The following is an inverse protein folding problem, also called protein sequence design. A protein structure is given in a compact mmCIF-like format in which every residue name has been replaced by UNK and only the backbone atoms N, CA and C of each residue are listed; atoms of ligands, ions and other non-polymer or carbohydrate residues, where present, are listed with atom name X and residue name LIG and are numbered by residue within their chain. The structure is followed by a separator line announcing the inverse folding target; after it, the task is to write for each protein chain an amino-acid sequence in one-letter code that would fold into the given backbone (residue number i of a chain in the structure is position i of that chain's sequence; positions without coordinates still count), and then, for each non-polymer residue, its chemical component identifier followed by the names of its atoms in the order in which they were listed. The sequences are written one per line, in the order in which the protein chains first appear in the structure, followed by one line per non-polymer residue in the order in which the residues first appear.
data_IF_247424494032
#
_entry.id   IF_247424494032
#
_cell.length_a   1.000
_cell.length_b   1.000
_cell.length_c   1.000
_cell.angle_alpha   90.00
_cell.angle_beta   90.00
_cell.angle_gamma   90.00
#
_symmetry.space_group_name_H-M   'P 1'
#
loop_
_entity.id
_entity.type
_entity.pdbx_description
1 polymer ?
#
# COMPACT_ATOMS: atom_id res chain seq x y z
N UNK A 1 46.85 43.41 -36.59
CA UNK A 1 47.29 43.24 -35.15
C UNK A 1 46.71 42.09 -35.10
N UNK A 2 47.12 40.78 -35.26
CA UNK A 2 46.82 39.38 -35.44
C UNK A 2 47.43 38.87 -33.84
N UNK A 3 46.93 38.01 -32.80
CA UNK A 3 47.12 36.46 -33.05
C UNK A 3 45.48 36.18 -32.81
N UNK A 4 44.79 35.23 -33.39
CA UNK A 4 45.45 33.54 -33.36
C UNK A 4 45.37 32.96 -31.84
N UNK A 5 44.32 31.82 -31.34
CA UNK A 5 44.05 30.56 -32.24
C UNK A 5 43.60 29.97 -30.74
N UNK A 6 42.53 29.14 -30.73
CA UNK A 6 42.88 27.76 -29.97
C UNK A 6 41.15 26.76 -30.24
N UNK A 7 41.02 26.40 -31.15
CA UNK A 7 40.24 25.23 -31.61
C UNK A 7 40.37 23.98 -30.63
N UNK A 8 39.39 23.71 -29.50
CA UNK A 8 39.87 22.12 -28.89
C UNK A 8 39.12 21.49 -29.86
N UNK A 9 39.15 20.17 -30.02
CA UNK A 9 38.74 18.88 -30.37
C UNK A 9 38.48 17.87 -29.53
N UNK A 10 37.42 17.23 -29.87
CA UNK A 10 36.76 16.24 -28.99
C UNK A 10 37.87 15.10 -28.55
N UNK A 11 37.42 14.10 -27.78
CA UNK A 11 37.11 13.19 -28.32
C UNK A 11 35.55 12.40 -27.01
N UNK A 12 34.95 11.69 -28.32
CA UNK A 12 33.81 10.69 -28.02
C UNK A 12 34.62 9.34 -27.07
N UNK A 13 33.72 9.05 -26.68
CA UNK A 13 34.31 7.20 -25.93
C UNK A 13 32.93 6.49 -25.79
N UNK A 14 33.68 5.38 -25.77
CA UNK A 14 31.66 4.63 -26.09
C UNK A 14 30.72 3.81 -25.33
N UNK A 15 29.77 3.73 -25.66
CA UNK A 15 28.88 2.44 -25.01
C UNK A 15 29.35 1.21 -24.76
N UNK A 16 29.92 0.30 -23.71
CA UNK A 16 29.69 -0.79 -23.23
C UNK A 16 28.17 -1.58 -22.57
N UNK A 17 27.71 -1.86 -23.61
CA UNK A 17 26.58 -2.58 -23.11
C UNK A 17 27.37 -4.42 -22.52
N UNK A 18 27.66 -4.56 -21.34
CA UNK A 18 27.53 -5.69 -21.00
C UNK A 18 26.11 -6.94 -20.71
N UNK A 19 26.14 -7.80 -21.96
CA UNK A 19 24.98 -8.60 -21.93
C UNK A 19 25.43 -9.94 -20.95
N UNK A 20 25.17 -10.13 -20.35
CA UNK A 20 25.28 -11.30 -19.59
C UNK A 20 24.10 -12.75 -20.74
N UNK A 21 24.68 -12.96 -20.93
CA UNK A 21 23.69 -14.54 -21.42
C UNK A 21 24.10 -15.61 -20.79
N UNK A 22 23.23 -16.00 -19.92
CA UNK A 22 23.43 -17.13 -18.57
C UNK A 22 22.84 -18.04 -19.35
N UNK A 23 23.61 -19.20 -20.24
CA UNK A 23 23.38 -20.28 -20.76
C UNK A 23 23.02 -21.23 -19.36
N UNK A 24 22.01 -21.57 -19.37
CA UNK A 24 21.57 -22.59 -18.50
C UNK A 24 21.99 -24.18 -19.00
N UNK A 25 22.53 -24.42 -18.68
CA UNK A 25 22.75 -25.92 -19.51
C UNK A 25 21.83 -26.74 -18.67
N UNK A 26 20.90 -27.86 -19.28
CA UNK A 26 19.83 -28.68 -19.19
C UNK A 26 20.31 -30.08 -18.68
N UNK A 27 20.26 -30.66 -17.34
CA UNK A 27 20.81 -32.27 -17.42
C UNK A 27 19.76 -33.29 -18.14
N UNK A 28 20.47 -34.19 -18.53
CA UNK A 28 19.31 -35.15 -19.55
C UNK A 28 18.63 -36.16 -18.92
N UNK A 29 17.68 -36.26 -19.40
CA UNK A 29 16.76 -37.36 -19.33
C UNK A 29 16.74 -38.83 -18.99
N UNK A 30 16.34 -39.11 -17.82
CA UNK A 30 16.16 -40.39 -17.24
C UNK A 30 14.62 -41.08 -18.07
N UNK A 31 15.13 -42.37 -18.65
CA UNK A 31 14.14 -43.41 -18.85
C UNK A 31 12.93 -43.48 -17.90
N UNK A 32 11.27 -43.60 -19.08
CA UNK A 32 10.23 -43.30 -18.44
C UNK A 32 9.77 -45.06 -17.27
N UNK A 33 9.60 -44.67 -16.18
CA UNK A 33 9.20 -45.73 -15.65
C UNK A 33 7.85 -45.54 -14.96
N UNK A 34 7.33 -46.75 -16.22
CA UNK A 34 5.64 -47.19 -16.08
C UNK A 34 5.20 -47.44 -14.56
N UNK A 35 4.48 -46.28 -14.24
CA UNK A 35 3.99 -47.08 -12.92
C UNK A 35 2.68 -47.66 -12.85
N UNK A 36 2.57 -48.88 -13.14
CA UNK A 36 1.09 -49.82 -12.96
C UNK A 36 0.33 -49.54 -12.42
N UNK A 37 -1.08 -48.89 -12.70
CA UNK A 37 -2.22 -48.46 -12.00
C UNK A 37 -2.72 -50.58 -11.59
N UNK A 38 -3.12 -50.43 -10.40
CA UNK A 38 -3.69 -51.52 -10.01
C UNK A 38 -5.55 -51.52 -9.82
N UNK A 39 -5.85 -52.92 -10.20
CA UNK A 39 -7.63 -52.39 -10.13
C UNK A 39 -8.37 -52.31 -9.26
N UNK A 40 -10.23 -51.88 -9.39
CA UNK A 40 -10.73 -52.08 -8.15
C UNK A 40 -11.35 -53.17 -6.95
N UNK A 41 -11.49 -53.09 -6.25
CA UNK A 41 -11.94 -53.74 -5.12
C UNK A 41 -13.10 -53.46 -4.21
N UNK A 42 -14.19 -54.83 -4.89
CA UNK A 42 -15.87 -54.16 -4.51
C UNK A 42 -16.27 -53.87 -3.30
N UNK A 43 -17.02 -53.38 -2.60
CA UNK A 43 -18.14 -53.58 -1.91
C UNK A 43 -18.91 -54.46 -2.20
N UNK A 44 -20.48 -55.12 -1.62
CA UNK A 44 -20.71 -54.62 -0.15
C UNK A 44 -21.15 -55.46 0.97
N UNK A 45 -22.46 -55.42 1.35
CA UNK A 45 -23.39 -54.82 2.18
C UNK A 45 -23.60 -54.60 3.49
N UNK A 46 -24.71 -53.79 4.22
CA UNK A 46 -26.03 -53.92 5.03
C UNK A 46 -25.79 -53.80 6.47
N UNK A 47 -26.10 -53.07 7.33
CA UNK A 47 -27.66 -53.23 7.98
C UNK A 47 -27.36 -52.35 9.51
N UNK A 48 -28.32 -51.11 8.85
CA UNK A 48 -29.87 -50.63 9.06
C UNK A 48 -29.70 -50.86 11.38
N UNK A 49 -29.51 -50.10 12.01
CA UNK A 49 -30.73 -49.94 13.25
C UNK A 49 -31.27 -49.02 13.42
N UNK A 50 -32.64 -48.50 13.36
CA UNK A 50 -33.77 -47.29 13.83
C UNK A 50 -34.20 -47.09 15.30
N UNK A 51 -33.70 -46.32 15.35
CA UNK A 51 -34.97 -45.35 16.70
C UNK A 51 -34.98 -45.95 17.86
N UNK A 52 -34.87 -44.51 19.40
CA UNK A 52 -35.92 -44.36 19.88
C UNK A 52 -34.49 -43.55 20.89
N UNK A 53 -35.33 -41.92 21.98
CA UNK A 53 -37.10 -41.34 21.95
C UNK A 53 -36.54 -40.42 22.37
N UNK A 54 -37.56 -39.27 21.92
CA UNK A 54 -37.11 -37.88 22.23
C UNK A 54 -37.52 -38.04 23.85
N UNK A 55 -37.02 -36.44 24.56
CA UNK A 55 -37.56 -36.03 25.52
C UNK A 55 -37.40 -34.77 25.72
N UNK A 56 -38.52 -33.91 25.86
CA UNK A 56 -38.56 -31.98 26.29
C UNK A 56 -37.15 -31.25 26.50
N UNK A 57 -37.14 -30.16 25.81
CA UNK A 57 -36.54 -29.07 26.79
C UNK A 57 -36.71 -27.59 26.44
N UNK A 58 -37.91 -27.37 25.99
CA UNK A 58 -38.08 -26.23 25.64
C UNK A 58 -37.62 -25.27 26.52
N UNK A 59 -36.31 -24.61 26.59
CA UNK A 59 -35.52 -23.29 27.13
C UNK A 59 -34.77 -22.34 26.46
N UNK A 60 -35.24 -21.69 26.04
CA UNK A 60 -34.43 -20.38 25.85
C UNK A 60 -34.00 -20.32 24.01
N UNK A 61 -35.05 -20.11 23.45
CA UNK A 61 -34.47 -18.96 22.45
C UNK A 61 -33.22 -17.67 23.16
N UNK A 62 -32.36 -17.94 23.12
CA UNK A 62 -31.31 -16.40 23.39
C UNK A 62 -30.81 -16.95 22.04
N UNK A 63 -30.97 -15.80 21.09
CA UNK A 63 -29.99 -15.41 19.93
C UNK A 63 -28.36 -15.55 21.15
N UNK A 64 -27.51 -16.20 20.53
CA UNK A 64 -26.10 -16.04 21.03
C UNK A 64 -25.69 -14.89 20.41
N UNK A 65 -25.29 -13.93 21.37
CA UNK A 65 -24.34 -12.47 20.50
C UNK A 65 -23.07 -13.12 19.31
N UNK A 66 -23.86 -13.03 18.67
CA UNK A 66 -22.63 -12.55 17.65
C UNK A 66 -21.52 -11.90 18.28
N UNK A 67 -20.13 -12.92 17.93
CA UNK A 67 -18.73 -12.87 18.63
C UNK A 67 -18.74 -11.43 17.94
N UNK A 68 -18.86 -10.55 18.81
CA UNK A 68 -18.35 -9.14 18.78
C UNK A 68 -17.05 -8.57 18.63
N UNK A 69 -17.20 -9.12 17.31
CA UNK A 69 -15.61 -8.82 16.27
C UNK A 69 -14.82 -7.45 17.04
N UNK A 70 -14.29 -7.27 18.34
CA UNK A 70 -13.68 -6.02 18.61
C UNK A 70 -13.45 -5.29 17.36
N UNK A 71 -13.53 -3.89 17.59
CA UNK A 71 -13.50 -3.68 16.98
C UNK A 71 -11.96 -2.89 16.25
N UNK A 72 -11.17 -3.06 14.97
CA UNK A 72 -9.62 -3.10 15.15
C UNK A 72 -9.27 -1.83 15.89
N UNK A 73 -8.70 -1.84 17.17
CA UNK A 73 -7.46 -0.80 17.68
C UNK A 73 -6.87 0.05 16.47
N UNK A 74 -6.41 0.89 16.84
CA UNK A 74 -5.61 2.23 15.91
C UNK A 74 -4.87 2.62 16.84
N UNK A 75 -3.58 2.70 15.98
CA UNK A 75 -2.50 3.50 16.45
C UNK A 75 -2.01 4.76 15.46
N UNK A 76 -1.92 6.00 16.06
CA UNK A 76 -1.77 7.47 14.98
C UNK A 76 -0.04 6.75 14.70
N UNK A 77 0.28 7.14 13.35
CA UNK A 77 1.27 7.04 13.35
C UNK A 77 1.98 8.91 12.79
N UNK A 78 2.92 8.94 13.28
CA UNK A 78 3.89 10.31 12.51
C UNK A 78 4.75 10.73 11.74
N UNK A 79 4.59 10.79 10.57
CA UNK A 79 5.29 10.90 9.45
C UNK A 79 5.87 12.34 9.29
N UNK A 80 6.96 12.25 8.90
CA UNK A 80 8.02 13.18 8.84
C UNK A 80 8.38 14.30 7.17
N UNK A 81 8.02 13.14 6.52
CA UNK A 81 8.11 13.45 5.02
C UNK A 81 9.84 14.56 4.64
N UNK A 82 10.67 13.92 5.75
CA UNK A 82 12.29 14.06 5.51
C UNK A 82 12.58 13.56 3.93
N UNK A 83 13.76 14.60 3.40
CA UNK A 83 14.86 13.94 2.09
C UNK A 83 15.12 12.65 2.54
N UNK A 84 15.42 11.94 1.33
CA UNK A 84 16.23 11.07 1.41
C UNK A 84 17.97 11.41 1.74
N UNK A 85 18.09 12.90 1.52
CA UNK A 85 19.43 13.28 2.16
C UNK A 85 19.27 13.05 3.98
N UNK A 86 18.12 13.21 4.25
CA UNK A 86 17.88 12.93 5.92
C UNK A 86 17.51 11.64 6.32
N UNK A 87 18.05 10.64 5.46
CA UNK A 87 17.75 8.99 5.76
C UNK A 87 18.43 8.53 7.02
N UNK A 88 17.92 7.89 8.15
CA UNK A 88 18.12 7.52 8.75
C UNK A 88 18.08 8.53 10.15
N UNK A 89 17.27 9.28 9.72
CA UNK A 89 16.81 10.53 11.00
C UNK A 89 17.60 11.74 11.56
N UNK A 90 16.67 12.79 11.89
CA UNK A 90 17.30 13.45 12.61
C UNK A 90 18.50 13.16 13.83
N UNK A 91 19.77 13.09 13.83
CA UNK A 91 20.31 12.91 15.31
C UNK A 91 19.69 13.49 16.38
N UNK A 92 19.37 13.03 17.57
CA UNK A 92 18.94 13.48 19.01
C UNK A 92 17.99 12.84 19.42
N UNK A 93 17.61 13.53 20.70
CA UNK A 93 15.84 12.75 21.34
C UNK A 93 14.87 12.87 20.35
N UNK A 94 14.48 13.51 19.76
CA UNK A 94 13.51 13.91 18.89
C UNK A 94 12.60 13.06 18.84
N UNK A 95 11.20 13.44 19.03
CA UNK A 95 10.29 12.60 18.95
C UNK A 95 9.72 12.82 17.07
N UNK A 96 9.54 11.61 17.02
CA UNK A 96 8.01 11.40 15.43
C UNK A 96 7.19 12.56 15.13
N UNK A 97 6.59 12.43 16.72
CA UNK A 97 5.26 13.31 17.14
C UNK A 97 5.90 15.15 17.00
N UNK A 98 7.04 15.27 17.23
CA UNK A 98 7.29 16.86 17.08
C UNK A 98 7.92 17.28 16.15
N UNK A 99 8.25 16.36 15.25
CA UNK A 99 8.85 16.37 13.97
C UNK A 99 7.83 16.07 12.66
N UNK A 100 6.29 15.74 13.10
CA UNK A 100 5.48 15.16 12.02
C UNK A 100 4.97 16.46 10.94
N UNK A 101 4.98 16.13 10.13
CA UNK A 101 4.54 16.75 9.03
C UNK A 101 2.77 16.53 8.46
N UNK A 102 2.89 15.24 8.70
CA UNK A 102 1.35 14.50 8.37
C UNK A 102 1.67 13.23 9.39
N UNK A 103 0.06 12.92 9.93
CA UNK A 103 -0.44 11.18 10.58
C UNK A 103 -1.81 10.88 10.06
N UNK A 104 -2.01 9.62 10.06
CA UNK A 104 -2.71 9.01 9.68
C UNK A 104 -3.31 7.19 10.66
N UNK A 105 -3.86 6.69 10.62
CA UNK A 105 -3.74 5.55 11.32
C UNK A 105 -3.70 4.26 11.32
N UNK A 106 -2.88 3.91 11.53
CA UNK A 106 -2.70 2.12 11.37
C UNK A 106 -2.93 1.39 12.33
N UNK A 107 -3.45 0.31 11.72
CA UNK A 107 -4.28 -0.75 12.25
C UNK A 107 -3.30 -1.51 12.99
N UNK A 108 -3.55 -2.11 14.42
CA UNK A 108 -3.30 -2.85 15.66
C UNK A 108 -2.18 -4.24 14.68
N UNK A 109 -1.78 -4.51 15.24
CA UNK A 109 -0.40 -5.48 14.57
C UNK A 109 0.10 -5.39 12.78
N UNK A 110 -0.25 -4.42 12.34
CA UNK A 110 0.01 -4.17 11.19
C UNK A 110 1.69 -3.65 11.28
N UNK A 111 2.49 -4.08 10.30
CA UNK A 111 4.38 -3.86 10.33
C UNK A 111 4.76 -2.55 9.59
N UNK A 112 5.45 -1.56 10.22
CA UNK A 112 6.10 -0.96 9.36
C UNK A 112 7.30 -1.76 8.26
N UNK A 113 7.28 -1.35 7.05
CA UNK A 113 7.92 -1.79 6.00
C UNK A 113 9.15 -1.08 5.96
N UNK A 114 10.13 -1.07 6.29
CA UNK A 114 11.84 -0.11 6.31
C UNK A 114 11.91 -0.03 4.66
N UNK A 115 11.17 1.27 4.41
CA UNK A 115 11.71 2.12 3.45
C UNK A 115 13.01 2.61 2.88
N UNK A 116 13.54 2.20 1.71
CA UNK A 116 15.10 2.52 1.60
C UNK A 116 15.29 4.06 1.28
N UNK A 117 16.51 4.60 1.28
CA UNK A 117 16.78 5.64 0.70
C UNK A 117 16.71 5.98 -0.70
N UNK A 118 17.21 4.95 -1.40
CA UNK A 118 16.49 4.63 -2.38
C UNK A 118 15.02 4.64 -3.12
N UNK A 119 14.14 3.95 -2.47
CA UNK A 119 12.73 4.29 -2.61
C UNK A 119 12.34 5.68 -1.96
N UNK A 120 12.83 6.30 -1.06
CA UNK A 120 12.87 7.24 -0.27
C UNK A 120 12.47 8.52 -1.77
N UNK A 121 14.45 8.57 -2.34
CA UNK A 121 15.14 9.33 -3.43
C UNK A 121 14.07 9.00 -4.67
N UNK A 122 13.51 8.12 -5.23
CA UNK A 122 13.06 7.97 -6.41
C UNK A 122 11.37 8.07 -6.75
N UNK A 123 10.97 7.16 -5.64
CA UNK A 123 9.15 7.75 -5.95
C UNK A 123 8.83 8.69 -4.46
N UNK A 124 9.87 8.73 -3.54
CA UNK A 124 9.10 9.50 -2.38
C UNK A 124 7.98 9.03 -1.87
N UNK A 125 8.94 7.06 -1.29
CA UNK A 125 7.75 6.99 -0.30
C UNK A 125 8.27 7.50 1.13
N UNK A 126 7.54 7.67 2.28
CA UNK A 126 7.79 7.84 3.44
C UNK A 126 7.64 6.98 4.53
N UNK A 127 6.79 6.03 4.30
CA UNK A 127 6.15 5.02 5.13
C UNK A 127 5.82 4.26 4.43
N UNK A 128 5.35 2.65 4.75
CA UNK A 128 4.57 1.63 4.55
C UNK A 128 4.33 1.14 5.57
N UNK A 129 2.78 0.37 5.50
CA UNK A 129 2.66 -0.57 6.90
C UNK A 129 1.81 -1.49 5.90
N UNK A 130 2.37 -2.84 6.27
CA UNK A 130 0.96 -3.59 5.54
C UNK A 130 0.73 -4.56 6.55
N UNK A 131 -0.20 -5.30 6.48
CA UNK A 131 -1.25 -6.66 7.43
C UNK A 131 -0.14 -7.86 7.25
N UNK A 132 0.43 -8.11 8.27
CA UNK A 132 1.26 -9.41 8.10
C UNK A 132 0.70 -10.48 8.05
N UNK A 133 -0.59 -10.80 7.94
CA UNK A 133 -1.31 -11.85 7.49
C UNK A 133 -2.02 -11.65 6.18
N UNK A 134 -1.66 -11.04 5.59
CA UNK A 134 -2.31 -10.03 4.12
C UNK A 134 -1.26 -9.42 3.45
N UNK A 135 -0.16 -9.94 3.01
CA UNK A 135 1.16 -8.99 2.70
C UNK A 135 0.84 -8.30 1.02
N UNK A 136 -0.30 -8.13 0.69
CA UNK A 136 -0.83 -7.53 -0.36
C UNK A 136 -1.56 -6.17 0.26
N UNK A 137 -2.06 -6.45 1.17
CA UNK A 137 -3.38 -5.19 2.60
C UNK A 137 -2.25 -4.22 2.79
N UNK A 138 -1.88 -2.94 2.05
CA UNK A 138 -0.93 -2.06 2.73
C UNK A 138 -2.00 -0.93 2.27
N UNK A 139 -1.12 0.19 3.76
CA UNK A 139 -0.89 1.50 3.25
C UNK A 139 0.39 2.31 3.10
N UNK A 140 0.48 2.92 2.27
CA UNK A 140 1.56 3.71 2.12
C UNK A 140 1.50 5.14 2.03
N UNK A 141 2.91 6.20 2.05
CA UNK A 141 2.54 7.48 2.07
C UNK A 141 3.68 7.67 1.11
N UNK A 142 3.50 8.31 -0.06
CA UNK A 142 4.51 9.66 -0.93
C UNK A 142 4.58 10.41 -0.43
N UNK A 143 5.88 11.53 -0.73
CA UNK A 143 5.68 12.97 -1.00
C UNK A 143 6.73 13.32 -1.83
N UNK A 144 6.31 14.18 -2.42
CA UNK A 144 6.88 15.22 -3.61
C UNK A 144 7.09 16.39 -3.25
N UNK A 145 8.92 17.30 -2.53
CA UNK A 145 8.98 18.47 -2.65
C UNK A 145 9.03 19.41 -3.87
N UNK A 146 8.97 20.56 -3.55
CA UNK A 146 8.62 21.93 -4.31
C UNK A 146 7.09 21.90 -4.68
N UNK A 147 6.57 21.51 -4.63
CA UNK A 147 4.57 21.46 -4.71
C UNK A 147 4.08 22.55 -3.99
N UNK A 148 3.40 23.28 -4.11
CA UNK A 148 2.74 24.44 -3.69
C UNK A 148 0.86 24.43 -3.57
N UNK A 149 0.66 23.76 -4.65
CA UNK A 149 -0.57 23.85 -4.91
C UNK A 149 -0.87 22.45 -6.34
N UNK A 150 -1.89 21.87 -5.69
CA UNK A 150 -2.39 20.67 -6.48
C UNK A 150 -2.80 20.82 -7.90
N UNK A 151 -2.02 19.97 -8.91
CA UNK A 151 -3.17 20.41 -10.34
C UNK A 151 -4.45 20.17 -10.37
N UNK A 152 -5.03 20.25 -11.57
CA UNK A 152 -6.34 20.20 -12.01
C UNK A 152 -6.44 18.52 -11.54
N UNK A 153 -7.96 18.19 -11.08
CA UNK A 153 -7.61 16.79 -10.20
C UNK A 153 -7.82 15.79 -11.08
N UNK A 154 -8.32 16.05 -12.15
CA UNK A 154 -8.19 14.86 -13.29
C UNK A 154 -7.11 14.62 -14.05
N UNK A 155 -5.21 15.44 -13.25
CA UNK A 155 -4.21 14.86 -13.72
C UNK A 155 -3.66 15.01 -12.41
N UNK A 156 -3.80 14.78 -11.37
CA UNK A 156 -2.72 14.39 -10.37
C UNK A 156 -2.60 12.86 -10.16
N UNK A 157 -3.94 12.12 -10.56
CA UNK A 157 -3.90 11.16 -10.07
C UNK A 157 -2.59 10.29 -11.80
N UNK A 158 -2.41 10.83 -12.44
CA UNK A 158 -2.07 9.85 -13.61
C UNK A 158 -0.41 10.54 -13.34
N UNK A 159 -0.70 11.89 -13.43
CA UNK A 159 1.23 12.95 -12.16
C UNK A 159 1.98 11.37 -11.38
N UNK A 160 1.08 11.16 -10.65
CA UNK A 160 1.39 10.39 -9.67
C UNK A 160 1.99 8.90 -10.23
N UNK A 161 1.24 8.24 -10.91
CA UNK A 161 1.49 6.92 -11.81
C UNK A 161 3.18 7.00 -12.48
N UNK A 162 3.26 8.12 -13.34
CA UNK A 162 4.96 8.07 -12.99
C UNK A 162 5.56 7.91 -12.82
N UNK A 163 6.01 8.16 -11.20
CA UNK A 163 6.63 7.84 -10.23
C UNK A 163 6.50 6.39 -9.61
N UNK A 164 5.03 6.09 -9.69
CA UNK A 164 4.60 4.53 -8.99
C UNK A 164 4.34 3.88 -10.20
N UNK A 165 4.82 2.45 -10.63
CA UNK A 165 4.30 1.31 -11.82
C UNK A 165 3.22 0.42 -11.23
N UNK A 166 3.26 0.23 -9.92
CA UNK A 166 2.20 -0.37 -9.61
C UNK A 166 0.57 -0.05 -9.52
N UNK A 167 0.47 1.58 -9.69
CA UNK A 167 -0.65 2.52 -9.63
C UNK A 167 -0.79 2.74 -11.02
N UNK A 168 0.25 2.72 -11.94
CA UNK A 168 0.41 3.01 -13.54
C UNK A 168 -0.42 1.76 -14.07
N UNK A 169 -0.01 0.42 -13.36
CA UNK A 169 -0.64 -0.46 -14.20
C UNK A 169 -2.01 -0.51 -14.02
N UNK A 170 -2.67 -0.66 -12.27
CA UNK A 170 -3.10 -0.29 -11.82
C UNK A 170 -4.86 0.47 -12.66
N UNK A 171 -3.98 1.52 -12.91
CA UNK A 171 -4.85 2.71 -13.84
C UNK A 171 -5.28 2.20 -14.89
N UNK A 172 -4.15 1.32 -15.62
CA UNK A 172 -4.29 0.94 -17.23
C UNK A 172 -5.46 0.00 -16.73
N UNK A 173 -5.39 -0.80 -16.00
CA UNK A 173 -6.19 -1.98 -15.97
C UNK A 173 -7.81 -1.83 -15.62
N UNK A 174 -8.07 -0.42 -14.72
CA UNK A 174 -9.16 0.01 -13.98
C UNK A 174 -10.44 -0.10 -14.32
N UNK A 175 -11.56 -1.04 -14.24
CA UNK A 175 -12.67 -1.31 -14.30
C UNK A 175 -13.70 0.21 -14.08
N UNK A 176 -12.80 0.93 -13.22
CA UNK A 176 -13.23 2.49 -12.81
C UNK A 176 -12.89 3.31 -11.86
N UNK A 177 -12.72 4.45 -12.14
CA UNK A 177 -11.90 5.49 -11.58
C UNK A 177 -12.99 6.92 -11.00
N UNK A 178 -12.85 6.93 -9.70
CA UNK A 178 -13.74 7.62 -9.28
C UNK A 178 -12.66 9.02 -8.85
N UNK A 179 -13.23 10.50 -8.79
CA UNK A 179 -12.65 11.34 -8.13
C UNK A 179 -13.40 12.30 -7.14
N UNK A 180 -13.23 12.97 -6.14
CA UNK A 180 -13.54 13.85 -5.03
C UNK A 180 -12.65 15.18 -4.80
N UNK A 181 -13.42 16.11 -4.66
CA UNK A 181 -12.44 16.73 -3.75
C UNK A 181 -13.30 17.15 -2.40
N UNK A 182 -12.35 17.23 -1.38
CA UNK A 182 -12.87 17.28 0.19
C UNK A 182 -12.13 18.05 0.87
N UNK A 183 -12.64 19.05 1.65
CA UNK A 183 -11.85 20.12 2.55
C UNK A 183 -12.37 19.75 3.63
N UNK A 184 -11.07 20.02 4.18
CA UNK A 184 -10.83 19.59 6.13
C UNK A 184 -11.74 20.68 6.78
N UNK A 185 -12.04 20.78 7.88
CA UNK A 185 -12.42 21.84 9.09
C UNK A 185 -11.08 23.14 9.03
N UNK A 186 -9.89 22.95 8.37
CA UNK A 186 -9.04 23.96 8.97
C UNK A 186 -8.82 24.12 7.07
N UNK A 187 -9.52 24.09 6.11
CA UNK A 187 -9.34 24.80 5.30
C UNK A 187 -8.08 24.12 4.03
N UNK A 188 -7.91 23.05 4.58
CA UNK A 188 -7.06 21.74 3.63
C UNK A 188 -8.00 21.44 2.81
N UNK A 189 -7.60 21.41 1.59
CA UNK A 189 -7.99 20.84 -0.03
C UNK A 189 -7.61 19.04 0.23
N UNK A 190 -7.80 18.45 0.07
CA UNK A 190 -7.26 16.92 -0.75
C UNK A 190 -8.62 16.17 -1.60
N UNK A 191 -7.49 15.72 -2.82
CA UNK A 191 -8.48 15.13 -3.94
C UNK A 191 -8.36 13.74 -3.31
N UNK A 192 -9.47 13.35 -3.17
CA UNK A 192 -10.10 11.78 -3.22
C UNK A 192 -9.92 10.67 -4.35
N UNK A 193 -9.28 9.48 -4.98
CA UNK A 193 -9.47 8.85 -5.67
C UNK A 193 -9.77 7.39 -4.88
N UNK A 194 -10.81 6.86 -6.07
CA UNK A 194 -11.28 5.27 -5.77
C UNK A 194 -10.85 4.95 -7.21
N UNK A 195 -9.86 3.84 -7.17
CA UNK A 195 -9.51 3.05 -8.22
C UNK A 195 -9.77 1.57 -8.15
N UNK A 196 -10.99 1.06 -8.79
CA UNK A 196 -11.46 -0.17 -8.94
C UNK A 196 -10.77 -0.94 -10.09
N UNK A 197 -10.17 -2.00 -9.81
CA UNK A 197 -9.36 -2.76 -10.82
C UNK A 197 -9.61 -4.43 -10.72
N UNK A 198 -9.26 -4.83 -12.05
CA UNK A 198 -9.66 -6.19 -12.04
C UNK A 198 -8.53 -7.57 -10.75
N UNK A 199 -7.52 -6.46 -9.85
CA UNK A 199 -6.55 -7.32 -9.47
C UNK A 199 -6.87 -6.98 -7.93
N UNK A 200 -7.10 -5.21 -7.58
CA UNK A 200 -7.09 -4.45 -6.68
C UNK A 200 -7.55 -3.68 -6.36
N UNK A 201 -7.88 -2.83 -5.53
CA UNK A 201 -8.77 -1.18 -4.92
C UNK A 201 -7.73 -0.80 -5.09
N UNK A 202 -7.97 0.60 -4.61
CA UNK A 202 -7.11 1.86 -4.49
C UNK A 202 -7.71 2.75 -3.57
N UNK A 203 -7.59 3.33 -2.75
CA UNK A 203 -7.87 5.18 -2.24
C UNK A 203 -6.88 5.39 -1.77
N UNK A 204 -7.09 6.83 -2.71
CA UNK A 204 -5.72 7.84 -2.42
C UNK A 204 -6.10 8.86 -2.05
N UNK A 205 -5.72 9.98 -1.48
CA UNK A 205 -5.97 10.66 -1.21
C UNK A 205 -4.49 11.85 -1.21
N UNK A 206 -4.71 13.04 -1.90
CA UNK A 206 -3.57 13.97 -2.01
C UNK A 206 -3.86 15.44 -1.99
N UNK A 207 -2.81 15.75 -1.43
CA UNK A 207 -2.83 17.30 -0.67
C UNK A 207 -1.72 17.96 -0.73
N UNK A 208 -1.47 19.29 -0.51
CA UNK A 208 -0.74 20.14 -1.12
C UNK A 208 -0.49 20.26 0.64
N UNK A 209 0.81 20.89 1.27
CA UNK A 209 1.14 21.50 2.59
C UNK A 209 2.73 21.82 2.43
N UNK A 210 3.12 22.54 3.65
CA UNK A 210 4.33 22.80 3.49
C UNK A 210 5.66 22.92 2.58
N UNK A 211 5.04 23.51 1.06
CA UNK A 211 5.87 22.57 0.20
C UNK A 211 6.30 21.71 -0.16
N UNK A 212 5.15 20.52 -0.32
CA UNK A 212 4.94 19.39 -0.52
C UNK A 212 3.72 19.17 -0.66
N UNK A 213 4.11 17.79 -1.93
CA UNK A 213 2.71 17.62 -2.11
C UNK A 213 2.64 16.09 -1.24
N UNK A 214 1.45 14.99 -0.63
CA UNK A 214 1.35 14.66 -0.07
C UNK A 214 0.45 13.51 -0.61
N UNK A 215 0.73 12.07 -1.09
CA UNK A 215 -0.02 11.25 -1.53
C UNK A 215 -0.47 10.17 -0.55
N UNK A 216 -1.54 9.61 0.42
CA UNK A 216 -1.17 8.50 0.95
C UNK A 216 -2.33 7.63 0.24
N UNK A 217 -1.88 6.36 -0.17
CA UNK A 217 -2.37 5.15 -0.58
C UNK A 217 -2.71 4.21 0.14
N UNK A 218 -3.85 3.73 0.10
CA UNK A 218 -4.37 2.42 0.78
C UNK A 218 -5.28 1.20 -0.49
N UNK A 219 -4.18 0.17 -0.42
CA UNK A 219 -4.28 -0.74 -1.21
C UNK A 219 -4.61 -2.55 -0.86
N UNK A 220 -5.49 -3.04 -1.40
CA UNK A 220 -6.14 -4.57 -1.21
C UNK A 220 -5.70 -5.05 -2.20
N UNK A 221 -5.77 -6.18 -2.43
CA UNK A 221 -6.59 -7.58 -3.50
C UNK A 221 -7.86 -7.33 -3.33
N UNK A 222 -9.07 -7.67 -4.53
CA UNK A 222 -10.32 -7.76 -4.39
C UNK A 222 -10.97 -8.69 -3.09
N UNK A 223 -10.19 -9.67 -3.30
CA UNK A 223 -10.89 -10.88 -2.26
C UNK A 223 -10.54 -10.39 -0.99
N UNK A 224 -8.91 -9.49 -0.69
CA UNK A 224 -9.68 -8.70 0.83
C UNK A 224 -10.01 -7.25 1.11
N UNK A 225 -10.34 -7.09 0.12
CA UNK A 225 -10.75 -5.44 0.05
C UNK A 225 -12.62 -5.44 0.63
N UNK A 226 -13.14 -6.71 0.24
CA UNK A 226 -15.04 -6.99 0.62
C UNK A 226 -14.64 -7.61 2.02
N UNK A 227 -13.58 -7.69 2.67
CA UNK A 227 -13.45 -8.14 3.64
C UNK A 227 -13.16 -6.90 4.40
N UNK A 228 -12.71 -5.62 4.51
CA UNK A 228 -11.80 -5.45 5.19
C UNK A 228 -11.93 -3.57 5.16
N UNK A 229 -12.96 -3.71 4.10
CA UNK A 229 -13.88 -2.18 3.15
C UNK A 229 -13.70 -1.43 4.56
N UNK A 230 -14.30 -1.43 5.67
CA UNK A 230 -14.62 -0.58 6.60
C UNK A 230 -13.35 0.08 7.16
N UNK A 231 -12.74 -0.85 7.24
CA UNK A 231 -10.78 -0.53 7.76
C UNK A 231 -10.29 0.12 7.05
N UNK A 232 -10.13 -0.24 5.47
CA UNK A 232 -9.16 0.05 4.40
C UNK A 232 -9.89 1.65 4.47
N UNK A 233 -10.86 1.95 4.08
CA UNK A 233 -12.03 3.45 3.94
C UNK A 233 -11.40 4.15 5.16
N UNK A 234 -11.65 3.44 6.83
CA UNK A 234 -11.03 4.46 7.85
C UNK A 234 -9.65 4.75 7.96
N UNK A 235 -8.71 4.11 7.24
CA UNK A 235 -7.07 4.19 6.84
C UNK A 235 -7.15 5.17 6.34
N UNK A 236 -7.94 5.36 4.70
CA UNK A 236 -7.70 6.21 3.91
C UNK A 236 -7.91 8.17 4.61
N UNK A 237 -9.60 7.73 5.35
CA UNK A 237 -9.90 8.70 5.72
C UNK A 237 -9.19 9.43 7.08
N UNK A 238 -8.10 8.62 7.11
CA UNK A 238 -7.70 9.05 8.85
C UNK A 238 -6.58 10.23 8.48
N UNK A 239 -5.99 9.88 7.00
CA UNK A 239 -4.86 10.92 7.06
C UNK A 239 -4.79 12.16 6.60
N UNK A 240 -4.40 13.08 7.30
CA UNK A 240 -4.02 14.29 7.95
C UNK A 240 -2.93 15.09 7.44
N UNK A 241 -2.69 16.09 7.26
CA UNK A 241 -1.17 17.20 7.03
C UNK A 241 -1.53 17.95 8.86
N UNK A 242 -0.19 18.20 9.65
CA UNK A 242 -0.12 18.96 10.61
C UNK A 242 0.12 20.49 9.60
N UNK A 243 -1.20 21.14 10.14
CA UNK A 243 -0.38 23.00 9.75
C UNK A 243 0.41 23.21 10.54
N UNK A 244 1.61 24.08 10.09
CA UNK A 244 2.65 24.86 11.09
C UNK A 244 1.57 25.60 11.55
N UNK A 245 1.80 25.33 13.28
CA UNK A 245 1.34 26.27 14.09
C UNK A 245 -0.20 25.39 15.11
N UNK A 246 -0.17 24.45 14.28
CA UNK A 246 -1.49 23.57 14.83
C UNK A 246 -1.11 22.94 16.02
N UNK A 247 -1.34 23.03 17.17
CA UNK A 247 -0.96 21.95 18.69
C UNK A 247 -1.21 20.19 17.64
N UNK A 248 -0.53 19.81 18.31
CA UNK A 248 -0.58 18.49 18.04
C UNK A 248 -2.04 17.43 18.48
N UNK A 249 -2.55 16.91 17.62
CA UNK A 249 -3.67 16.21 18.10
C UNK A 249 -3.88 15.73 19.81
N UNK A 250 -4.97 16.13 20.32
CA UNK A 250 -5.10 15.86 21.94
C UNK A 250 -5.39 14.42 21.77
N UNK A 251 -4.29 13.54 22.32
CA UNK A 251 -5.17 12.08 22.39
C UNK A 251 -5.96 12.03 23.86
N UNK A 252 -7.12 11.67 23.47
CA UNK A 252 -8.06 11.16 24.84
C UNK A 252 -7.15 10.10 25.36
N UNK A 253 -7.37 10.14 25.99
CA UNK A 253 -6.45 9.30 27.36
C UNK A 253 -7.42 8.24 27.93
#
# INVERSE_FOLDING_TARGET
MFPSLLLSRAPSSPLLAAASTSTAASPPAGPPQALRVPPPSKKPPLATALVAAAAAGLLLLSPAPAPSRADPEFTVYYGTAASAANYGGYGGNASKKDTAEYVYDVPEGWKERLVSKVEKGTNGTDSEFFNPRKRSEKEYLTFLPGIRALAPLGAVLDNLALSDVGLLDQIASADDVTSAERTDGAGQVYYEYEVTGAGAHSLISVTCARNKLYAHFVTAPNAEWGRDEAVLRRLHQSFRTIQPGAPPPATES
#
